data_IF_821799672904
#
_entry.id   IF_821799672904
#
_cell.length_a   1.000
_cell.length_b   1.000
_cell.length_c   1.000
_cell.angle_alpha   90.00
_cell.angle_beta   90.00
_cell.angle_gamma   90.00
#
_symmetry.space_group_name_H-M   'P 1'
#
loop_
_entity.id
_entity.type
_entity.pdbx_description
1 polymer ?
#
# COMPACT_ATOMS: atom_id res chain seq x y z
N UNK A 1 39.75 4.40 -0.27
CA UNK A 1 39.65 3.91 0.81
C UNK A 1 38.75 3.18 1.33
N UNK A 2 38.36 2.04 0.84
CA UNK A 2 37.22 1.23 0.87
C UNK A 2 35.24 1.81 1.67
N UNK A 3 35.02 2.20 0.40
CA UNK A 3 33.44 2.65 0.76
C UNK A 3 33.10 1.02 0.56
N UNK A 4 32.74 0.56 1.80
CA UNK A 4 31.80 -1.13 1.77
C UNK A 4 30.57 -0.43 1.25
N UNK A 5 30.42 -0.63 0.16
CA UNK A 5 29.23 -0.89 -0.33
C UNK A 5 28.06 -1.97 -0.13
N UNK A 6 27.71 -1.47 1.15
CA UNK A 6 26.57 -2.36 1.74
C UNK A 6 25.08 -2.45 0.96
N UNK A 7 25.25 -3.42 0.19
CA UNK A 7 24.27 -3.77 -0.66
C UNK A 7 23.01 -4.11 0.20
N UNK A 8 22.33 -3.28 -0.11
CA UNK A 8 20.84 -3.60 0.87
C UNK A 8 19.76 -4.63 -0.02
N UNK A 9 20.06 -5.73 0.08
CA UNK A 9 19.21 -6.69 -0.63
C UNK A 9 18.33 -6.57 0.37
N UNK A 10 17.25 -6.71 0.15
CA UNK A 10 15.92 -7.42 1.00
C UNK A 10 16.19 -8.61 1.47
N UNK A 11 16.03 -8.94 2.15
CA UNK A 11 16.19 -10.13 2.93
C UNK A 11 15.58 -11.88 2.55
N UNK A 12 16.73 -12.06 1.68
CA UNK A 12 15.87 -13.15 1.05
C UNK A 12 15.02 -14.45 1.57
N UNK A 13 14.67 -14.91 2.42
CA UNK A 13 14.44 -15.27 3.42
C UNK A 13 12.71 -14.56 3.61
N UNK A 14 12.66 -13.25 3.37
CA UNK A 14 11.35 -12.45 3.72
C UNK A 14 10.53 -12.64 2.04
N UNK A 15 11.55 -12.33 1.16
CA UNK A 15 10.91 -12.43 -0.31
C UNK A 15 10.61 -13.92 -0.66
N UNK A 16 11.25 -14.68 0.19
CA UNK A 16 11.01 -16.12 -0.29
C UNK A 16 9.28 -16.50 0.27
N UNK A 17 9.39 -16.28 1.44
CA UNK A 17 8.37 -16.02 2.23
C UNK A 17 6.91 -15.45 1.47
N UNK A 18 7.03 -14.59 1.03
CA UNK A 18 5.91 -13.66 0.30
C UNK A 18 6.16 -14.70 -1.22
N UNK A 19 7.02 -15.17 -1.75
CA UNK A 19 6.25 -15.99 -3.02
C UNK A 19 5.87 -17.34 -2.63
N UNK A 20 5.93 -18.08 -1.45
CA UNK A 20 5.39 -18.91 -1.25
C UNK A 20 3.74 -18.57 -0.48
N UNK A 21 3.37 -17.62 0.02
CA UNK A 21 1.91 -17.29 0.27
C UNK A 21 1.37 -16.58 -1.01
N UNK A 22 2.37 -15.95 -2.06
CA UNK A 22 1.47 -15.62 -2.77
C UNK A 22 1.42 -16.96 -4.16
N UNK A 23 1.88 -18.03 -4.26
CA UNK A 23 1.12 -19.18 -4.73
C UNK A 23 0.37 -20.21 -3.85
N UNK A 24 0.26 -19.74 -2.79
CA UNK A 24 -0.61 -20.96 -1.97
C UNK A 24 -2.04 -20.20 -1.92
N UNK A 25 -3.01 -21.15 -1.03
CA UNK A 25 -4.22 -20.81 -0.66
C UNK A 25 -3.99 -19.50 0.46
N UNK A 26 -3.08 -18.64 0.53
CA UNK A 26 -2.85 -18.06 2.17
C UNK A 26 -3.93 -17.17 2.23
N UNK A 27 -4.65 -16.42 3.07
CA UNK A 27 -5.52 -14.91 2.84
C UNK A 27 -4.45 -14.26 2.47
N UNK A 28 -5.42 -12.81 1.42
CA UNK A 28 -4.27 -12.14 0.98
C UNK A 28 -4.01 -11.08 1.72
N UNK A 29 -4.45 -10.99 2.96
CA UNK A 29 -4.28 -9.65 4.14
C UNK A 29 -2.99 -10.04 4.48
N UNK A 30 -2.81 -11.92 4.82
CA UNK A 30 -1.20 -11.99 5.13
C UNK A 30 0.12 -11.78 4.51
N UNK A 31 -0.53 -12.14 3.12
CA UNK A 31 0.72 -12.00 1.73
C UNK A 31 0.88 -10.59 1.72
N UNK A 32 -0.13 -9.55 1.92
CA UNK A 32 0.03 -8.16 1.88
C UNK A 32 0.52 -7.61 2.73
N UNK A 33 0.60 -8.14 4.35
CA UNK A 33 1.35 -7.99 5.49
C UNK A 33 2.29 -8.39 5.65
N UNK A 34 2.63 -9.42 5.27
CA UNK A 34 4.42 -10.45 5.15
C UNK A 34 5.28 -8.71 4.01
N UNK A 35 4.26 -8.72 2.50
CA UNK A 35 5.00 -7.37 1.94
C UNK A 35 5.12 -6.15 2.57
N UNK A 36 4.56 -5.50 3.30
CA UNK A 36 4.63 -4.67 4.08
C UNK A 36 5.75 -4.74 5.01
N UNK A 37 5.91 -5.81 6.03
CA UNK A 37 6.71 -5.91 6.28
C UNK A 37 8.63 -5.90 5.94
N UNK A 38 8.62 -6.40 4.98
CA UNK A 38 9.31 -5.88 4.18
C UNK A 38 9.98 -4.41 4.02
N UNK A 39 8.95 -3.65 3.85
CA UNK A 39 9.41 -2.31 3.66
C UNK A 39 9.66 -1.73 5.00
N UNK A 40 8.53 -1.73 6.00
CA UNK A 40 9.05 -1.06 7.32
C UNK A 40 10.93 -2.09 7.49
N UNK A 41 11.13 -2.35 7.59
CA UNK A 41 12.11 -3.52 8.45
C UNK A 41 13.46 -2.93 7.24
N UNK A 42 12.69 -2.94 6.11
CA UNK A 42 14.60 -2.08 5.29
C UNK A 42 14.71 -0.85 5.60
N UNK A 43 13.34 0.00 6.26
CA UNK A 43 13.23 1.24 6.04
C UNK A 43 14.31 1.82 7.49
N UNK A 44 14.87 3.01 7.64
CA UNK A 44 15.18 3.09 8.18
C UNK A 44 15.28 4.64 9.17
N UNK A 45 13.75 4.77 8.42
CA UNK A 45 13.19 6.03 8.89
C UNK A 45 11.58 5.76 9.83
N UNK A 46 11.31 4.44 10.14
CA UNK A 46 10.24 4.10 10.60
C UNK A 46 9.31 4.16 10.05
N UNK A 47 9.27 3.98 8.42
CA UNK A 47 8.20 3.60 7.53
C UNK A 47 7.07 3.03 8.25
N UNK A 48 5.85 3.31 8.29
CA UNK A 48 4.67 2.49 8.51
C UNK A 48 4.23 2.26 7.03
N UNK A 49 3.73 1.06 6.34
CA UNK A 49 3.48 0.83 5.02
C UNK A 49 1.42 0.50 5.37
N UNK A 50 1.06 1.21 4.08
CA UNK A 50 -0.54 0.00 3.88
C UNK A 50 -0.43 0.37 2.53
N UNK A 51 -1.21 -1.06 2.50
CA UNK A 51 -2.28 -1.46 1.19
C UNK A 51 -4.14 -1.24 1.52
N UNK A 52 -4.11 -0.27 0.46
CA UNK A 52 -5.77 0.19 0.37
C UNK A 52 -6.18 -0.83 -0.64
N UNK A 53 -7.14 -1.42 -0.59
CA UNK A 53 -7.60 -2.69 -2.15
C UNK A 53 -9.19 -1.44 -2.93
N UNK A 54 -8.83 -1.33 -4.01
CA UNK A 54 -9.91 -0.72 -4.48
C UNK A 54 -11.40 -1.67 -4.63
N UNK A 55 -11.95 -1.37 -4.71
CA UNK A 55 -13.55 -2.01 -4.82
C UNK A 55 -13.86 -2.39 -6.14
N UNK A 56 -14.80 -3.44 -6.09
CA UNK A 56 -14.75 -4.07 -7.12
C UNK A 56 -16.22 -2.64 -8.11
N UNK A 57 -16.57 -2.01 -7.21
CA UNK A 57 -17.28 -0.39 -8.09
C UNK A 57 -16.20 0.77 -8.59
N UNK A 58 -15.08 0.13 -8.28
CA UNK A 58 -14.06 1.16 -8.88
C UNK A 58 -13.86 2.94 -7.87
N UNK A 59 -14.44 2.69 -6.51
CA UNK A 59 -14.74 3.81 -6.28
C UNK A 59 -14.54 4.03 -4.54
N UNK A 60 -14.81 3.28 -4.31
CA UNK A 60 -14.15 2.78 -2.60
C UNK A 60 -12.59 2.02 -1.92
N UNK A 61 -12.14 2.58 -1.22
CA UNK A 61 -10.90 1.81 -1.12
C UNK A 61 -11.29 0.90 0.53
N UNK A 62 -10.85 0.24 0.20
CA UNK A 62 -11.01 -1.06 1.94
C UNK A 62 -9.32 -1.37 2.15
N UNK A 63 -9.49 -1.86 3.47
CA UNK A 63 -8.52 -2.29 3.86
C UNK A 63 -8.28 -3.33 3.33
N UNK A 64 -6.60 -3.24 2.80
CA UNK A 64 -5.50 -4.70 2.43
C UNK A 64 -4.80 -5.20 3.10
N UNK A 65 -4.77 -4.42 3.89
CA UNK A 65 -3.02 -4.83 5.34
C UNK A 65 -2.44 -3.30 5.56
N UNK A 66 -2.15 -3.23 6.73
CA UNK A 66 -1.17 -2.36 7.45
C UNK A 66 -0.96 -2.81 8.84
N UNK A 67 0.22 -3.72 8.89
CA UNK A 67 0.61 -4.16 10.09
C UNK A 67 0.93 -2.93 11.13
N UNK A 68 1.28 -1.80 10.51
CA UNK A 68 1.90 -1.21 11.69
C UNK A 68 0.85 -0.20 12.39
N UNK A 69 -0.57 0.22 11.33
CA UNK A 69 -1.09 1.07 11.28
C UNK A 69 -2.00 0.85 12.76
N UNK A 70 -2.15 1.84 13.67
CA UNK A 70 -3.56 1.83 14.03
C UNK A 70 -4.94 1.41 13.47
N UNK A 71 -5.15 0.52 14.55
CA UNK A 71 -6.40 -0.64 14.04
C UNK A 71 -7.88 0.98 13.84
N UNK A 72 -8.25 1.98 14.90
CA UNK A 72 -8.83 3.30 15.20
C UNK A 72 -8.77 4.03 13.35
N UNK A 73 -7.28 4.20 13.34
CA UNK A 73 -6.99 4.97 11.68
C UNK A 73 -7.43 4.03 10.64
N UNK A 74 -7.42 2.92 10.56
CA UNK A 74 -7.69 1.89 9.49
C UNK A 74 -9.07 2.26 9.48
N UNK A 75 -9.58 2.00 10.35
CA UNK A 75 -11.27 1.79 10.08
C UNK A 75 -11.63 2.81 9.99
N UNK A 76 -11.21 4.40 10.22
CA UNK A 76 -11.38 5.60 9.73
C UNK A 76 -11.70 5.66 8.18
N UNK A 77 -11.02 4.86 8.08
CA UNK A 77 -10.38 5.60 6.18
C UNK A 77 -11.14 4.51 5.50
N UNK A 78 -11.59 3.35 6.01
CA UNK A 78 -12.35 1.82 5.61
C UNK A 78 -13.44 2.39 4.40
N UNK A 79 -13.44 2.30 3.55
CA UNK A 79 -14.70 2.66 2.24
C UNK A 79 -14.43 4.04 1.88
N UNK A 80 -13.43 5.03 2.00
CA UNK A 80 -13.21 6.44 1.25
C UNK A 80 -13.65 6.06 0.14
N UNK A 81 -13.84 6.96 -0.34
CA UNK A 81 -14.87 7.05 -2.12
C UNK A 81 -13.25 7.90 -2.34
N UNK A 82 -12.82 7.30 -3.25
CA UNK A 82 -11.79 7.70 -4.32
C UNK A 82 -12.00 9.26 -5.03
N UNK A 83 -11.27 10.48 -4.83
CA UNK A 83 -11.31 11.78 -5.67
C UNK A 83 -10.47 12.61 -5.97
N UNK A 84 -10.47 13.59 -6.41
CA UNK A 84 -9.25 14.55 -6.53
C UNK A 84 -8.68 14.73 -5.09
N UNK A 85 -8.91 15.07 -4.52
CA UNK A 85 -8.70 15.61 -3.19
C UNK A 85 -9.20 14.68 -2.06
N UNK A 86 -8.58 13.30 -1.65
CA UNK A 86 -8.29 12.43 -1.04
C UNK A 86 -7.71 11.90 -0.19
N UNK A 87 -7.14 12.56 0.36
CA UNK A 87 -5.60 12.14 1.36
C UNK A 87 -4.74 11.77 -0.22
N UNK A 88 -3.42 11.14 0.21
CA UNK A 88 -2.63 10.58 -0.63
C UNK A 88 -3.52 9.43 -1.07
N UNK A 89 -3.82 8.61 -0.59
CA UNK A 89 -4.31 7.05 -1.32
C UNK A 89 -5.56 7.21 -2.60
N UNK A 90 -6.17 8.21 -1.72
CA UNK A 90 -8.13 7.88 -2.62
C UNK A 90 -7.42 9.21 -3.84
N UNK A 91 -6.54 10.10 -3.63
CA UNK A 91 -6.05 11.15 -5.01
C UNK A 91 -5.02 9.89 -5.66
N UNK A 92 -4.45 9.18 -5.17
CA UNK A 92 -3.42 8.18 -6.58
C UNK A 92 -4.50 7.19 -6.93
N UNK A 93 -5.35 6.78 -6.08
CA UNK A 93 -6.23 5.86 -6.95
C UNK A 93 -7.05 6.59 -8.26
N UNK A 94 -7.62 7.44 -7.56
CA UNK A 94 -8.36 8.36 -9.04
C UNK A 94 -7.40 9.26 -9.51
N UNK A 95 -6.08 9.79 -9.57
CA UNK A 95 -5.65 9.83 -10.86
C UNK A 95 -4.58 8.93 -11.53
N UNK A 96 -4.68 7.23 -11.10
CA UNK A 96 -3.95 6.56 -11.59
C UNK A 96 -2.41 6.80 -11.60
N UNK A 97 -2.11 7.28 -10.73
CA UNK A 97 -0.23 8.32 -10.20
C UNK A 97 -0.40 8.02 -9.37
N UNK A 98 1.11 8.48 -8.56
CA UNK A 98 2.18 8.58 -7.30
C UNK A 98 1.84 9.91 -6.67
N UNK A 99 1.26 9.65 -5.63
CA UNK A 99 0.56 11.25 -4.51
C UNK A 99 1.78 11.19 -3.41
N UNK A 100 2.98 12.33 -3.27
CA UNK A 100 3.81 12.65 -2.69
C UNK A 100 3.22 13.34 -1.75
N UNK A 101 2.86 13.65 -0.60
CA UNK A 101 2.44 14.42 0.48
C UNK A 101 3.66 14.47 1.95
N UNK A 102 4.73 15.91 1.66
CA UNK A 102 5.64 15.67 2.47
C UNK A 102 5.10 16.13 3.77
N UNK A 103 3.98 16.91 3.38
CA UNK A 103 3.85 17.73 4.57
C UNK A 103 1.75 17.53 4.97
N UNK A 104 1.23 16.93 6.12
CA UNK A 104 -0.04 16.40 5.58
C UNK A 104 -0.65 17.81 6.17
N UNK A 105 0.22 18.52 7.48
CA UNK A 105 -0.44 19.59 8.37
C UNK A 105 -1.12 20.87 7.30
N UNK A 106 -0.19 20.72 6.04
CA UNK A 106 -0.53 22.19 5.34
C UNK A 106 -0.74 21.42 3.94
N UNK A 107 -0.92 20.55 3.48
CA UNK A 107 -0.84 20.20 2.16
C UNK A 107 -2.69 19.96 1.75
N UNK A 108 -3.10 20.49 0.50
CA UNK A 108 -4.96 20.42 0.58
C UNK A 108 -5.53 19.22 0.29
N UNK A 109 -4.51 17.96 -0.30
CA UNK A 109 -5.03 17.10 -0.38
C UNK A 109 -5.80 16.27 0.64
N UNK A 110 -4.93 16.83 2.01
CA UNK A 110 -5.85 16.14 3.24
C UNK A 110 -6.29 16.97 4.47
N UNK A 111 -7.27 18.31 3.41
CA UNK A 111 -7.92 19.18 4.79
C UNK A 111 -9.13 18.13 5.48
N UNK A 112 -9.49 17.22 5.04
CA UNK A 112 -11.07 16.48 5.48
C UNK A 112 -10.11 15.40 6.51
N UNK A 113 -9.07 14.73 6.46
CA UNK A 113 -8.24 13.89 6.52
C UNK A 113 -6.77 14.28 7.78
N UNK A 114 -7.02 15.63 7.91
CA UNK A 114 -5.87 16.79 9.09
C UNK A 114 -5.83 15.91 9.94
N UNK A 115 -6.83 16.11 10.93
CA UNK A 115 -7.52 15.97 12.32
C UNK A 115 -6.93 14.36 12.62
N UNK A 116 -7.58 13.48 11.53
CA UNK A 116 -7.06 11.90 11.65
C UNK A 116 -5.66 11.83 11.81
N UNK A 117 -4.89 12.06 11.06
CA UNK A 117 -3.66 12.32 10.75
C UNK A 117 -2.81 12.36 11.92
N UNK A 118 -3.08 13.97 12.47
CA UNK A 118 -2.40 14.45 13.76
C UNK A 118 -2.74 13.53 14.76
N UNK A 119 -3.64 12.98 15.37
CA UNK A 119 -4.29 12.10 16.28
C UNK A 119 -3.70 11.17 16.20
N UNK A 120 -3.24 10.47 15.22
CA UNK A 120 -2.08 9.40 15.14
C UNK A 120 -0.80 9.76 15.15
N UNK A 121 -0.15 10.62 15.01
CA UNK A 121 0.95 11.34 14.52
C UNK A 121 1.83 11.19 13.63
N UNK A 122 0.98 11.31 12.18
CA UNK A 122 1.08 11.08 10.89
C UNK A 122 1.81 12.37 10.35
N UNK A 123 2.79 12.51 10.08
CA UNK A 123 3.51 13.93 9.20
C UNK A 123 3.95 13.89 7.65
N UNK A 124 4.00 12.72 7.40
CA UNK A 124 3.39 12.26 5.36
C UNK A 124 3.37 11.21 5.02
N UNK A 125 2.78 11.38 4.44
CA UNK A 125 2.43 10.38 3.74
C UNK A 125 2.43 10.38 2.10
N UNK A 126 3.05 9.20 1.71
CA UNK A 126 3.42 9.09 -0.19
C UNK A 126 2.34 7.89 -0.34
N UNK A 127 1.64 7.95 -1.56
CA UNK A 127 0.95 6.92 -2.54
C UNK A 127 1.47 6.37 -3.26
N UNK A 128 1.44 5.51 -3.83
CA UNK A 128 1.65 5.00 -5.41
C UNK A 128 0.63 3.78 -5.57
N UNK A 129 -0.29 4.05 -6.70
CA UNK A 129 -1.58 3.09 -7.34
C UNK A 129 -0.59 1.62 -7.91
N UNK A 130 -1.31 0.71 -7.11
CA UNK A 130 -1.29 -0.48 -7.49
C UNK A 130 -2.06 -0.97 -8.49
N UNK A 131 -1.39 -1.24 -10.01
CA UNK A 131 -2.06 -1.36 -11.39
C UNK A 131 -1.89 -2.81 -11.95
N UNK A 132 -2.54 -3.24 -12.74
CA UNK A 132 -2.15 -4.65 -13.82
C UNK A 132 -1.47 -3.68 -14.91
N UNK A 133 -0.61 -4.40 -15.82
CA UNK A 133 -0.51 -4.02 -16.90
C UNK A 133 -0.88 -3.15 -17.61
N UNK A 134 -2.46 -3.44 -18.33
CA UNK A 134 -3.68 -2.62 -18.66
C UNK A 134 -3.63 -1.13 -17.89
N UNK A 135 -3.00 -0.58 -16.94
CA UNK A 135 -3.58 0.20 -15.95
C UNK A 135 -4.50 0.36 -15.60
N UNK A 136 -5.13 -0.87 -14.88
CA UNK A 136 -6.30 -1.15 -14.12
C UNK A 136 -5.69 -0.93 -12.67
N UNK A 137 -6.24 0.29 -11.92
CA UNK A 137 -6.05 0.11 -10.59
C UNK A 137 -6.89 -0.72 -9.87
N UNK A 138 -5.69 -1.09 -8.94
CA UNK A 138 -6.41 -2.90 -7.72
C UNK A 138 -5.79 -1.87 -6.61
N UNK A 139 -5.97 -0.87 -6.60
CA UNK A 139 -5.84 -0.14 -5.54
C UNK A 139 -4.44 0.53 -4.71
N UNK A 140 -3.75 0.70 -3.95
CA UNK A 140 -2.86 2.15 -3.37
C UNK A 140 -2.11 1.00 -2.22
N UNK A 141 -0.48 1.31 -2.73
CA UNK A 141 0.10 1.20 -1.66
C UNK A 141 1.36 2.55 -1.00
N UNK A 142 1.15 2.56 0.59
CA UNK A 142 1.23 3.79 1.18
C UNK A 142 1.99 4.00 2.11
N UNK A 143 3.42 4.74 2.31
CA UNK A 143 4.20 4.69 3.46
C UNK A 143 3.81 6.05 3.70
N UNK A 144 3.56 6.08 4.92
CA UNK A 144 3.70 6.64 6.19
C UNK A 144 4.88 7.59 6.73
N UNK A 145 5.20 8.35 7.60
CA UNK A 145 6.30 8.99 8.16
C UNK A 145 5.36 9.82 9.71
N UNK A 146 5.66 9.59 10.35
CA UNK A 146 5.57 10.43 11.56
C UNK A 146 5.88 12.17 11.51
N UNK A 147 6.69 12.46 10.76
CA UNK A 147 7.76 13.95 10.99
C UNK A 147 7.47 14.11 9.64
N UNK A 148 7.61 15.38 9.08
CA UNK A 148 6.92 16.28 7.61
C UNK A 148 8.65 15.42 6.54
N UNK A 149 8.38 15.08 5.82
CA UNK A 149 9.36 14.67 4.72
C UNK A 149 9.45 14.26 3.24
N UNK A 150 10.11 15.06 2.61
CA UNK A 150 9.79 14.49 0.84
C UNK A 150 10.53 12.84 0.92
N UNK A 151 10.15 12.34 -0.30
CA UNK A 151 10.70 11.29 -0.50
C UNK A 151 12.66 11.14 -1.63
N UNK A 152 13.15 10.31 -0.83
CA UNK A 152 14.53 10.34 -1.75
C UNK A 152 14.34 8.92 -2.97
N UNK A 153 15.55 8.80 -3.34
CA UNK A 153 15.51 7.92 -4.26
C UNK A 153 15.53 6.52 -3.42
N UNK A 154 16.43 6.64 -2.56
CA UNK A 154 16.84 5.14 -1.69
C UNK A 154 15.02 4.67 -1.03
N UNK A 155 14.19 6.01 -0.95
CA UNK A 155 12.95 5.29 -0.24
C UNK A 155 11.92 4.67 -1.13
N UNK A 156 12.12 5.14 -2.43
CA UNK A 156 11.76 4.56 -3.72
C UNK A 156 12.33 3.45 -4.30
N UNK A 157 13.65 2.90 -3.82
CA UNK A 157 13.57 1.70 -4.33
C UNK A 157 13.20 0.77 -4.32
N UNK A 158 12.35 0.55 -3.43
CA UNK A 158 11.04 -0.96 -2.97
C UNK A 158 10.29 -0.59 -3.52
N UNK A 159 9.60 0.58 -4.38
CA UNK A 159 8.23 0.66 -4.54
C UNK A 159 7.98 -0.03 -6.09
N UNK A 160 8.51 -0.28 -7.22
CA UNK A 160 8.29 -1.10 -7.69
C UNK A 160 8.03 -2.69 -7.45
N UNK A 161 9.18 -3.21 -6.82
CA UNK A 161 8.89 -4.18 -6.52
C UNK A 161 7.66 -4.59 -5.49
N UNK A 162 7.77 -3.67 -4.37
CA UNK A 162 5.98 -3.66 -3.71
C UNK A 162 5.03 -3.94 -4.51
N UNK A 163 5.09 -2.61 -5.58
CA UNK A 163 3.29 -2.19 -6.43
C UNK A 163 3.43 -3.74 -7.47
N UNK A 164 4.45 -4.07 -7.76
CA UNK A 164 4.00 -5.29 -9.04
C UNK A 164 4.05 -6.41 -7.97
N UNK A 165 4.27 -6.55 -7.30
CA UNK A 165 4.11 -7.90 -6.04
C UNK A 165 2.84 -7.68 -6.02
N UNK A 166 2.54 -6.86 -5.84
CA UNK A 166 0.96 -7.00 -4.98
C UNK A 166 0.11 -6.68 -5.72
N UNK A 167 0.42 -6.15 -7.00
CA UNK A 167 -0.75 -6.44 -8.03
C UNK A 167 -0.72 -7.69 -8.40
N UNK A 168 0.20 -8.43 -8.54
CA UNK A 168 0.08 -9.50 -8.81
C UNK A 168 -0.80 -10.75 -8.21
N UNK A 169 -0.22 -10.34 -6.67
CA UNK A 169 -1.39 -10.98 -5.83
C UNK A 169 -2.54 -10.70 -5.66
N UNK A 170 -2.61 -9.82 -5.84
CA UNK A 170 -4.18 -9.30 -5.88
C UNK A 170 -5.08 -9.67 -7.14
N UNK A 171 -4.50 -9.66 -8.25
CA UNK A 171 -5.02 -9.93 -9.08
C UNK A 171 -5.55 -11.42 -9.10
N UNK A 172 -4.84 -12.24 -8.74
CA UNK A 172 -4.89 -13.72 -8.50
C UNK A 172 -5.90 -14.12 -7.59
N UNK A 173 -6.04 -13.06 -6.27
CA UNK A 173 -6.93 -13.45 -5.69
C UNK A 173 -8.44 -13.24 -6.10
N UNK A 174 -8.37 -11.87 -6.73
CA UNK A 174 -9.72 -11.43 -7.62
C UNK A 174 -9.82 -12.55 -8.59
N UNK A 175 -9.06 -13.00 -9.51
CA UNK A 175 -9.20 -14.00 -10.18
C UNK A 175 -9.85 -15.79 -9.58
N UNK A 176 -9.30 -16.08 -8.55
CA UNK A 176 -9.67 -17.31 -7.64
C UNK A 176 -10.86 -17.12 -6.88
N UNK A 177 -11.23 -15.67 -6.80
CA UNK A 177 -12.49 -15.48 -6.54
C UNK A 177 -13.98 -15.60 -7.26
N UNK A 178 -13.46 -14.57 -8.51
CA UNK A 178 -14.40 -14.74 -9.20
C UNK A 178 -14.97 -16.71 -10.08
N UNK A 179 -14.16 -17.32 -10.20
CA UNK A 179 -13.72 -18.69 -10.13
C UNK A 179 -14.75 -19.32 -9.17
N UNK A 180 -14.60 -19.43 -8.41
CA UNK A 180 -15.06 -20.04 -6.87
C UNK A 180 -16.33 -19.53 -6.89
N UNK A 181 -17.20 -18.53 -7.55
CA UNK A 181 -18.35 -17.82 -7.43
C UNK A 181 -18.78 -18.22 -8.78
N UNK A 182 -18.44 -18.62 -9.87
CA UNK A 182 -18.67 -19.11 -10.54
C UNK A 182 -19.02 -20.85 -10.17
N UNK A 183 -18.71 -21.63 -9.34
CA UNK A 183 -18.59 -23.18 -9.59
C UNK A 183 -19.63 -23.08 -8.61
N UNK A 184 -20.14 -22.36 -7.63
CA UNK A 184 -21.12 -21.82 -6.59
C UNK A 184 -22.72 -22.11 -7.28
N UNK A 185 -22.56 -21.49 -8.47
CA UNK A 185 -23.59 -21.13 -8.99
C UNK A 185 -24.24 -22.17 -10.41
N UNK A 186 -23.12 -23.30 -10.22
CA UNK A 186 -23.51 -24.83 -11.08
C UNK A 186 -23.54 -26.16 -10.04
N UNK A 187 -23.37 -25.80 -9.32
CA UNK A 187 -24.27 -26.59 -7.92
C UNK A 187 -25.44 -26.41 -7.71
#
# INVERSE_FOLDING_TARGET
MDEAETSMGVPSERLSRVLELAISDSPLEETLGELLGIVESTSRTGVIGSILLLDQDGKHLRHGAAPSLPESYCDAIDGAEIGPCVGSCGTAAFRAEPVFVGDIANDPLWVDFRELAATHGLGACWSIPIMTAGRKVLGTFAMYHREPREPTVRDLALVDLVTQTAALVIDRDRANAALRSIARLTN
#
